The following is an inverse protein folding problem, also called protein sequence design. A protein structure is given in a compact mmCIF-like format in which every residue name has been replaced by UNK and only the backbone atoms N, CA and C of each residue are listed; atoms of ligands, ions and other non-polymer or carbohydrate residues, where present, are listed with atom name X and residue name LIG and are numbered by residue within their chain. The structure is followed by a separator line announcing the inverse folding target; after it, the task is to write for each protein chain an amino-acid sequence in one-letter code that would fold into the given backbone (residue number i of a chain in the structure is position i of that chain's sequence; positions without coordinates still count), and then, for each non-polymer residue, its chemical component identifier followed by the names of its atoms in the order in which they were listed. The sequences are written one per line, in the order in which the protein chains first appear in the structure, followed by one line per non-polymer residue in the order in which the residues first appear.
data_IF_268938161445
#
_entry.id   IF_268938161445
#
_cell.length_a   1.000
_cell.length_b   1.000
_cell.length_c   1.000
_cell.angle_alpha   90.00
_cell.angle_beta   90.00
_cell.angle_gamma   90.00
#
_symmetry.space_group_name_H-M   'P 1'
#
loop_
_entity.id
_entity.type
_entity.pdbx_description
1 polymer ?
#
# COMPACT_ATOMS: atom_id res chain seq x y z
N UNK A 1 9.64 16.65 -1.15
CA UNK A 1 8.59 16.04 0.07
C UNK A 1 7.20 17.15 -0.04
N UNK A 2 7.75 18.01 0.84
CA UNK A 2 6.93 19.25 1.47
C UNK A 2 6.40 19.93 0.00
N UNK A 3 6.59 20.32 -0.85
CA UNK A 3 5.84 20.56 -2.12
C UNK A 3 5.37 19.98 -2.60
N UNK A 4 5.00 18.39 -2.55
CA UNK A 4 4.02 17.10 -2.85
C UNK A 4 2.58 17.39 -2.04
N UNK A 5 2.47 18.01 -0.95
CA UNK A 5 1.85 18.02 0.22
C UNK A 5 0.83 19.21 -0.90
N UNK A 6 -0.52 19.84 -0.98
CA UNK A 6 -1.17 20.61 -1.19
C UNK A 6 -0.67 22.07 -0.36
N UNK A 7 -0.20 23.08 -1.02
CA UNK A 7 -0.32 24.48 -0.80
C UNK A 7 -1.32 24.76 0.65
N UNK A 8 -2.79 24.52 0.21
CA UNK A 8 -3.67 24.82 1.27
C UNK A 8 -3.62 23.86 2.47
N UNK A 9 -2.60 22.90 2.39
CA UNK A 9 -2.80 21.77 3.41
C UNK A 9 -1.42 21.92 3.94
N UNK A 10 -0.28 22.56 3.94
CA UNK A 10 1.03 22.37 4.51
C UNK A 10 1.00 22.96 5.53
N UNK A 11 1.51 22.43 6.91
CA UNK A 11 2.36 22.78 7.95
C UNK A 11 3.39 24.37 7.72
N UNK A 12 3.51 24.95 8.88
CA UNK A 12 4.15 26.00 8.47
C UNK A 12 5.39 25.21 8.47
N UNK A 13 6.70 25.80 7.65
CA UNK A 13 8.16 25.47 7.50
C UNK A 13 8.70 24.48 8.82
N UNK A 14 8.79 25.19 10.16
CA UNK A 14 9.31 24.45 11.59
C UNK A 14 8.76 23.53 12.44
N UNK A 15 7.09 22.95 11.53
CA UNK A 15 6.75 22.08 11.42
C UNK A 15 7.78 20.61 11.05
N UNK A 16 8.16 20.47 9.49
CA UNK A 16 9.18 19.47 9.33
C UNK A 16 10.39 19.80 9.23
N UNK A 17 10.63 20.09 10.46
CA UNK A 17 12.24 20.23 10.68
C UNK A 17 12.80 19.07 11.43
N UNK A 18 13.65 18.79 10.90
CA UNK A 18 14.09 17.18 10.96
C UNK A 18 14.48 17.00 12.15
N UNK A 19 14.23 16.05 12.82
CA UNK A 19 15.08 15.69 14.34
C UNK A 19 15.86 14.80 14.59
N UNK A 20 15.48 13.44 13.90
CA UNK A 20 16.32 12.12 13.72
C UNK A 20 15.56 11.70 12.48
N UNK A 21 17.10 10.98 12.11
CA UNK A 21 16.99 9.97 10.65
C UNK A 21 17.32 8.46 11.41
N UNK A 22 15.89 7.42 10.72
CA UNK A 22 16.55 5.61 11.01
C UNK A 22 16.01 5.06 10.04
N UNK A 23 17.29 4.34 9.68
CA UNK A 23 16.32 2.94 8.78
C UNK A 23 16.26 1.71 9.23
N UNK A 24 14.89 1.46 8.99
CA UNK A 24 13.89 0.83 9.20
C UNK A 24 14.33 -0.68 8.40
N UNK A 25 15.08 -1.75 9.29
CA UNK A 25 15.91 -2.94 8.71
C UNK A 25 14.24 -3.85 8.92
N UNK A 26 14.19 -5.25 7.98
CA UNK A 26 13.65 -6.54 8.17
C UNK A 26 11.90 -5.97 8.37
N UNK A 27 11.66 -5.64 7.31
CA UNK A 27 10.21 -5.02 7.40
C UNK A 27 9.44 -5.26 6.40
N UNK A 28 8.42 -5.60 6.23
CA UNK A 28 7.22 -5.70 4.93
C UNK A 28 7.49 -7.22 4.39
N UNK A 29 6.51 -8.14 4.08
CA UNK A 29 6.27 -9.24 3.37
C UNK A 29 6.67 -9.27 2.08
N UNK A 30 5.95 -8.40 1.22
CA UNK A 30 6.43 -8.35 -0.11
C UNK A 30 7.22 -7.18 -0.45
N UNK A 31 7.68 -6.78 0.26
CA UNK A 31 8.85 -5.63 -0.36
C UNK A 31 10.28 -5.50 0.68
N UNK A 32 10.51 -6.77 1.23
CA UNK A 32 11.96 -7.14 1.33
C UNK A 32 12.73 -6.88 0.51
N UNK A 33 13.97 -6.24 0.60
CA UNK A 33 14.81 -5.56 0.20
C UNK A 33 14.58 -4.01 0.23
N UNK A 34 13.59 -3.70 -0.45
CA UNK A 34 13.62 -1.71 -0.18
C UNK A 34 13.63 -1.16 0.70
N UNK A 35 13.75 -0.29 0.45
CA UNK A 35 14.76 0.67 1.59
C UNK A 35 13.36 1.14 2.66
N UNK A 36 13.35 1.54 3.54
CA UNK A 36 12.34 2.34 4.40
C UNK A 36 13.42 2.71 5.67
N UNK A 37 12.57 4.42 5.95
CA UNK A 37 13.27 5.23 6.93
C UNK A 37 11.78 5.70 7.92
N UNK A 38 12.31 5.92 9.03
CA UNK A 38 11.25 6.79 10.26
C UNK A 38 12.24 7.97 10.29
N UNK A 39 11.66 9.10 10.10
CA UNK A 39 12.52 10.30 10.02
C UNK A 39 11.21 10.85 10.72
N UNK A 40 12.10 11.45 12.11
CA UNK A 40 11.22 12.28 13.08
C UNK A 40 11.15 14.00 12.44
N UNK A 41 10.11 14.52 13.08
CA UNK A 41 10.04 16.23 12.68
C UNK A 41 9.56 16.56 13.72
N UNK A 42 9.52 18.20 13.91
CA UNK A 42 8.72 18.81 14.87
C UNK A 42 8.10 18.81 15.65
N UNK A 43 6.97 18.45 14.54
CA UNK A 43 5.32 18.96 14.94
C UNK A 43 4.86 20.01 14.70
N UNK A 44 3.38 20.20 15.53
CA UNK A 44 2.55 21.42 15.75
C UNK A 44 3.70 22.63 16.50
N UNK A 45 4.22 22.31 17.38
CA UNK A 45 4.33 23.26 18.72
C UNK A 45 6.39 22.77 18.90
N UNK A 46 6.79 23.54 19.56
CA UNK A 46 8.41 22.87 20.04
C UNK A 46 8.42 22.19 21.21
N UNK A 47 7.25 21.20 21.33
CA UNK A 47 7.43 20.35 22.41
C UNK A 47 7.74 18.85 21.56
N UNK A 48 8.35 18.03 22.56
CA UNK A 48 8.37 16.19 22.01
C UNK A 48 7.17 16.02 22.22
N UNK A 49 6.07 16.33 22.40
CA UNK A 49 4.50 15.50 22.54
C UNK A 49 4.37 15.02 21.47
N UNK A 50 4.38 16.44 20.33
CA UNK A 50 3.56 16.56 19.11
C UNK A 50 4.89 15.76 18.02
N UNK A 51 6.08 15.64 18.25
CA UNK A 51 6.65 14.98 17.57
C UNK A 51 5.71 14.22 16.40
N UNK A 52 6.19 14.00 15.21
CA UNK A 52 5.97 13.58 14.31
C UNK A 52 7.07 12.25 13.55
N UNK A 53 6.54 11.41 13.50
CA UNK A 53 6.98 10.03 12.97
C UNK A 53 6.89 10.48 11.28
N UNK A 54 7.52 10.37 10.66
CA UNK A 54 6.93 10.09 9.33
C UNK A 54 7.98 8.71 8.73
N UNK A 55 7.42 7.90 8.16
CA UNK A 55 8.02 6.60 7.10
C UNK A 55 7.92 7.06 5.88
N UNK A 56 8.88 7.10 5.10
CA UNK A 56 9.56 6.84 3.82
C UNK A 56 9.70 5.41 3.30
N UNK A 57 8.61 5.45 2.59
CA UNK A 57 8.86 3.51 1.57
C UNK A 57 9.30 3.53 0.39
N UNK A 58 10.34 3.23 -0.02
CA UNK A 58 10.59 3.44 -1.67
C UNK A 58 9.79 2.45 -2.21
N UNK A 59 9.37 2.89 -3.53
CA UNK A 59 8.53 2.51 -4.31
C UNK A 59 9.18 2.15 -5.54
N UNK A 60 8.50 0.88 -6.22
CA UNK A 60 8.92 -0.07 -7.56
C UNK A 60 7.50 0.16 -8.50
N UNK A 61 8.22 -0.33 -9.48
CA UNK A 61 7.08 -0.63 -10.76
C UNK A 61 5.89 -1.23 -10.06
N UNK A 62 4.33 -0.77 -10.21
CA UNK A 62 3.12 -1.85 -10.04
C UNK A 62 3.63 -3.44 -10.63
N UNK A 63 3.06 -3.96 -9.73
CA UNK A 63 3.06 -5.95 -10.50
C UNK A 63 2.36 -6.05 -11.51
N UNK A 64 0.81 -4.84 -11.54
CA UNK A 64 -0.31 -4.76 -12.25
C UNK A 64 0.45 -4.23 -13.43
N UNK A 65 1.34 -3.13 -13.48
CA UNK A 65 2.25 -2.19 -15.09
C UNK A 65 2.47 -3.67 -15.70
N UNK A 66 2.84 -5.00 -15.20
CA UNK A 66 3.59 -5.88 -16.21
C UNK A 66 2.84 -6.83 -16.81
N UNK A 67 1.38 -7.43 -16.26
CA UNK A 67 0.26 -8.23 -16.19
C UNK A 67 -0.63 -7.43 -17.59
N UNK A 68 -0.71 -5.76 -17.72
CA UNK A 68 -1.62 -4.93 -18.17
C UNK A 68 -0.79 -3.84 -19.33
N UNK A 69 0.15 -4.23 -20.08
CA UNK A 69 1.50 -3.37 -20.59
C UNK A 69 0.33 -2.38 -21.47
N UNK A 70 0.53 -1.02 -21.29
CA UNK A 70 -0.21 0.23 -21.66
C UNK A 70 -1.41 0.77 -21.49
N UNK A 71 -2.01 -0.01 -20.32
CA UNK A 71 -3.64 0.45 -19.43
C UNK A 71 -2.83 1.01 -17.68
N UNK A 72 -1.83 1.37 -17.51
CA UNK A 72 -1.16 2.07 -16.72
C UNK A 72 -0.19 3.13 -16.60
N UNK A 73 -0.80 3.93 -17.48
CA UNK A 73 0.40 4.90 -18.62
C UNK A 73 0.68 5.70 -16.92
N UNK A 74 2.78 6.04 -17.39
CA UNK A 74 3.62 6.44 -16.01
C UNK A 74 3.15 7.87 -15.75
N UNK A 75 2.33 8.83 -17.32
CA UNK A 75 2.15 9.70 -17.08
C UNK A 75 1.31 10.50 -16.36
N UNK A 76 0.14 9.99 -15.84
CA UNK A 76 -0.65 9.99 -15.45
C UNK A 76 -0.39 10.06 -13.33
N UNK A 77 0.64 9.83 -13.64
CA UNK A 77 1.69 10.46 -11.87
C UNK A 77 2.58 10.66 -11.80
N UNK A 78 3.24 11.48 -12.90
CA UNK A 78 4.54 12.32 -13.15
C UNK A 78 5.53 11.29 -13.78
N UNK A 79 5.63 10.14 -14.13
CA UNK A 79 6.11 8.77 -14.26
C UNK A 79 7.02 8.92 -12.67
N UNK A 80 6.46 9.16 -11.78
CA UNK A 80 7.02 8.88 -10.55
C UNK A 80 6.45 7.75 -9.08
N UNK A 81 7.20 6.91 -8.97
CA UNK A 81 6.54 5.19 -8.13
C UNK A 81 5.11 5.92 -6.89
N UNK A 82 6.14 6.71 -6.44
CA UNK A 82 5.35 7.51 -4.73
C UNK A 82 4.82 8.23 -4.78
N UNK A 83 4.78 8.99 -6.10
CA UNK A 83 3.69 10.24 -6.35
C UNK A 83 2.35 8.87 -6.95
N UNK A 84 2.31 7.64 -7.27
CA UNK A 84 0.87 6.82 -7.72
C UNK A 84 1.00 6.45 -6.36
N UNK A 85 1.59 6.03 -5.47
CA UNK A 85 0.84 5.33 -4.37
C UNK A 85 0.62 6.71 -3.49
N UNK A 86 1.42 7.78 -3.29
CA UNK A 86 1.03 9.42 -2.43
C UNK A 86 -0.92 9.08 -2.68
N UNK A 87 -0.77 9.37 -4.93
CA UNK A 87 -2.81 9.64 -5.23
C UNK A 87 -3.50 8.46 -4.51
N UNK A 88 -3.42 7.14 -4.64
CA UNK A 88 -3.97 6.14 -4.17
C UNK A 88 -4.25 6.05 -2.60
N UNK A 89 -3.06 6.21 -1.96
CA UNK A 89 -3.35 6.09 -0.54
C UNK A 89 -4.02 7.64 0.16
N UNK A 90 -4.71 8.39 -0.86
CA UNK A 90 -5.29 9.55 -0.79
C UNK A 90 -6.92 9.36 -0.91
N UNK A 91 -7.01 9.17 -1.96
CA UNK A 91 -8.09 8.61 -2.67
C UNK A 91 -8.92 7.39 -2.17
N UNK A 92 -8.48 6.58 -1.31
CA UNK A 92 -9.01 5.43 -0.79
C UNK A 92 -9.93 5.63 0.66
N UNK A 93 -9.73 7.21 1.58
CA UNK A 93 -10.15 7.57 2.57
C UNK A 93 -10.69 8.97 2.73
N UNK A 94 -11.56 9.04 3.84
CA UNK A 94 -12.46 10.72 3.45
C UNK A 94 -11.34 11.57 4.17
N UNK A 95 -10.50 11.64 4.99
CA UNK A 95 -9.84 12.15 5.64
C UNK A 95 -8.45 11.56 5.81
N UNK A 96 -7.71 11.93 4.37
CA UNK A 96 -6.42 11.46 4.31
C UNK A 96 -5.60 12.03 5.18
N UNK A 97 -4.55 11.57 5.91
CA UNK A 97 -3.27 12.09 6.56
C UNK A 97 -2.74 13.00 5.54
N UNK A 98 -2.53 14.74 5.72
CA UNK A 98 -2.20 15.45 5.04
C UNK A 98 -0.71 15.70 4.63
N UNK A 99 0.13 14.79 5.90
CA UNK A 99 1.59 14.45 5.44
C UNK A 99 1.86 13.16 4.28
N UNK A 100 0.70 12.86 3.44
CA UNK A 100 0.49 11.88 2.53
C UNK A 100 1.72 12.63 1.83
N UNK A 101 2.36 12.28 1.60
CA UNK A 101 3.24 13.19 0.04
C UNK A 101 4.21 11.86 -0.40
N UNK A 102 5.24 12.65 -1.12
CA UNK A 102 6.45 11.62 -2.13
C UNK A 102 7.87 12.33 -2.21
N UNK A 103 8.74 11.79 -2.58
CA UNK A 103 9.94 12.42 -2.78
C UNK A 103 10.90 11.60 -3.46
N UNK A 104 12.03 11.84 -4.09
CA UNK A 104 12.93 10.79 -4.50
C UNK A 104 13.69 11.44 -3.42
N UNK A 105 14.71 10.09 -3.29
CA UNK A 105 15.92 9.84 -2.29
C UNK A 105 17.06 9.04 -3.23
N UNK A 106 18.06 9.96 -3.79
CA UNK A 106 19.13 8.97 -3.91
C UNK A 106 18.74 8.31 -5.89
N UNK A 107 17.84 9.60 -6.23
CA UNK A 107 17.29 9.05 -7.43
C UNK A 107 16.25 7.75 -7.31
N UNK A 108 16.12 7.50 -5.70
CA UNK A 108 14.77 6.19 -5.80
C UNK A 108 13.37 7.00 -5.60
N UNK A 109 12.23 6.31 -5.87
CA UNK A 109 10.88 7.06 -5.74
C UNK A 109 10.71 6.75 -4.35
N UNK A 110 9.79 7.87 -3.68
CA UNK A 110 9.34 7.62 -2.26
C UNK A 110 8.27 7.70 -2.09
N UNK A 111 6.97 7.13 -1.18
CA UNK A 111 5.69 7.21 -0.58
C UNK A 111 5.90 7.41 0.94
N UNK A 112 5.90 8.80 1.42
CA UNK A 112 5.82 9.16 2.86
C UNK A 112 4.74 9.24 3.21
N UNK A 113 4.05 9.15 4.39
CA UNK A 113 3.22 9.04 5.00
C UNK A 113 3.28 9.42 7.14
N UNK A 114 2.29 9.87 7.94
CA UNK A 114 2.76 9.44 9.11
C UNK A 114 2.47 8.17 9.62
N UNK A 115 3.56 7.70 10.50
CA UNK A 115 3.73 6.66 10.95
C UNK A 115 2.59 6.77 12.39
N UNK A 116 1.39 5.96 12.15
CA UNK A 116 0.70 6.19 13.54
C UNK A 116 1.38 5.76 14.31
N UNK A 117 1.55 5.60 15.89
CA UNK A 117 1.59 4.78 17.11
C UNK A 117 0.50 3.93 17.29
N UNK A 118 -0.94 4.22 16.62
CA UNK A 118 -2.18 3.49 16.93
C UNK A 118 -1.97 2.17 15.70
N UNK A 119 -1.25 2.94 14.99
CA UNK A 119 -1.33 0.94 13.51
C UNK A 119 -0.55 -0.03 14.55
N UNK A 120 -1.51 -1.13 14.48
CA UNK A 120 -1.11 -2.53 14.32
C UNK A 120 -1.55 -3.08 13.60
N UNK A 121 -0.51 -4.21 12.99
CA UNK A 121 -1.19 -5.38 12.60
C UNK A 121 -1.94 -6.73 13.24
N UNK A 122 -2.60 -7.10 12.04
CA UNK A 122 -3.64 -8.06 12.41
C UNK A 122 -2.88 -9.50 12.67
N UNK A 123 -3.36 -9.87 14.24
CA UNK A 123 -2.09 -10.76 14.48
C UNK A 123 -3.44 -12.35 13.78
N UNK A 124 -2.51 -12.76 13.01
CA UNK A 124 -3.30 -14.30 12.36
C UNK A 124 -3.66 -15.15 13.28
N UNK A 125 -2.88 -15.63 14.49
CA UNK A 125 -2.85 -16.58 15.48
C UNK A 125 -4.74 -16.63 16.08
N UNK A 126 -4.68 -14.94 15.92
CA UNK A 126 -5.91 -14.72 17.12
C UNK A 126 -7.35 -15.73 16.02
N UNK A 127 -7.24 -15.98 14.76
CA UNK A 127 -8.19 -16.47 14.22
C UNK A 127 -8.01 -18.05 14.24
N UNK A 128 -8.35 -18.44 15.26
CA UNK A 128 -8.37 -19.97 15.85
C UNK A 128 -9.59 -20.67 15.87
N UNK A 129 -10.75 -20.01 15.18
CA UNK A 129 -11.72 -20.05 14.55
C UNK A 129 -12.81 -19.89 13.25
N UNK A 130 -13.34 -20.49 12.68
CA UNK A 130 -14.64 -20.30 11.47
C UNK A 130 -14.92 -18.76 12.01
N UNK A 131 -15.47 -18.64 13.12
CA UNK A 131 -16.56 -17.86 13.26
C UNK A 131 -15.82 -16.74 13.52
N UNK A 132 -14.82 -16.42 14.13
CA UNK A 132 -13.41 -15.33 14.16
C UNK A 132 -13.24 -14.71 12.72
N UNK A 133 -12.90 -15.86 11.51
CA UNK A 133 -11.93 -15.70 10.03
C UNK A 133 -13.57 -15.27 9.43
N UNK A 134 -14.94 -15.95 9.49
CA UNK A 134 -15.87 -15.15 9.01
C UNK A 134 -16.08 -13.51 8.86
N UNK A 135 -16.11 -13.33 10.51
CA UNK A 135 -16.25 -11.83 11.00
C UNK A 135 -15.12 -10.96 10.40
N UNK A 136 -13.97 -11.19 10.49
CA UNK A 136 -12.72 -10.47 9.87
C UNK A 136 -13.10 -10.30 8.46
N UNK A 137 -13.62 -11.46 7.60
CA UNK A 137 -13.56 -11.46 6.60
C UNK A 137 -14.50 -10.27 6.14
N UNK A 138 -15.85 -10.32 6.89
CA UNK A 138 -16.74 -9.68 6.64
C UNK A 138 -16.53 -8.17 6.55
N UNK A 139 -15.89 -7.81 7.49
CA UNK A 139 -15.03 -6.33 8.03
C UNK A 139 -13.87 -5.85 7.07
N UNK A 140 -13.37 -6.66 6.87
CA UNK A 140 -12.39 -6.33 5.77
C UNK A 140 -12.87 -6.48 4.10
N UNK A 141 -14.11 -6.99 3.66
CA UNK A 141 -14.64 -6.59 3.06
C UNK A 141 -15.54 -5.39 2.97
N UNK A 142 -16.35 -4.84 3.76
CA UNK A 142 -16.81 -3.82 4.23
C UNK A 142 -15.49 -2.64 3.82
N UNK A 143 -14.26 -3.26 4.24
CA UNK A 143 -12.94 -1.72 4.42
C UNK A 143 -12.87 -1.60 2.95
N UNK A 144 -12.69 -3.01 2.27
CA UNK A 144 -12.09 -2.81 0.94
C UNK A 144 -13.24 -2.01 0.20
N UNK A 145 -14.19 -2.52 0.18
CA UNK A 145 -15.54 -1.95 -0.68
C UNK A 145 -15.20 -0.53 -0.54
N UNK A 146 -15.25 -0.10 0.60
CA UNK A 146 -15.46 1.73 1.13
C UNK A 146 -14.43 2.69 0.61
N UNK A 147 -13.59 1.58 0.45
CA UNK A 147 -12.00 2.08 -0.14
C UNK A 147 -12.30 2.01 -1.73
N UNK A 148 -12.94 1.65 -2.34
CA UNK A 148 -13.42 1.25 -3.88
C UNK A 148 -14.50 2.73 -4.17
N UNK A 149 -15.12 2.61 -3.01
CA UNK A 149 -16.18 3.46 -3.18
C UNK A 149 -15.84 4.86 -3.28
N UNK A 150 -14.93 5.09 -2.04
CA UNK A 150 -14.26 6.72 -1.72
C UNK A 150 -13.29 6.90 -3.26
N UNK A 151 -12.45 5.60 -3.56
CA UNK A 151 -11.48 6.07 -5.21
C UNK A 151 -12.36 6.58 -6.00
N UNK A 152 -13.35 6.07 -6.03
CA UNK A 152 -14.24 6.36 -7.78
C UNK A 152 -14.91 7.62 -7.42
N UNK A 153 -15.10 8.42 -6.11
CA UNK A 153 -15.48 9.52 -6.62
C UNK A 153 -14.47 11.00 -6.62
N UNK A 154 -13.26 10.19 -6.58
CA UNK A 154 -12.09 11.01 -6.73
C UNK A 154 -11.50 10.62 -8.34
N UNK A 155 -12.67 9.98 -9.30
CA UNK A 155 -11.93 9.62 -10.38
C UNK A 155 -11.83 10.65 -11.35
N UNK A 156 -10.45 10.21 -12.14
CA UNK A 156 -9.86 11.39 -12.90
C UNK A 156 -9.56 10.34 -14.46
N UNK A 157 -11.02 10.60 -15.13
CA UNK A 157 -11.15 10.13 -16.71
C UNK A 157 -10.12 10.72 -17.59
N UNK A 158 -8.68 10.84 -17.15
CA UNK A 158 -7.44 11.15 -17.82
C UNK A 158 -6.82 10.26 -17.35
N UNK A 159 -6.66 9.08 -16.38
CA UNK A 159 -6.23 8.29 -15.75
C UNK A 159 -6.36 6.41 -16.09
N UNK A 160 -8.36 7.03 -16.27
CA UNK A 160 -8.76 5.83 -16.54
C UNK A 160 -9.74 6.39 -17.30
N UNK A 161 -10.46 5.73 -18.27
CA UNK A 161 -11.57 6.42 -18.92
C UNK A 161 -13.07 5.98 -19.11
N UNK A 162 -12.88 4.79 -18.27
CA UNK A 162 -14.06 3.93 -18.10
C UNK A 162 -14.50 3.64 -16.69
N UNK A 163 -15.81 3.31 -16.17
CA UNK A 163 -15.98 2.95 -15.05
C UNK A 163 -15.39 1.22 -14.92
N UNK A 164 -14.34 1.20 -13.73
CA UNK A 164 -13.85 0.04 -13.54
C UNK A 164 -14.98 -0.83 -12.63
N UNK A 165 -15.71 -0.38 -11.85
CA UNK A 165 -16.84 -1.02 -10.77
C UNK A 165 -17.88 -1.94 -12.06
N UNK A 166 -18.42 -1.10 -13.11
CA UNK A 166 -18.64 -1.52 -13.64
C UNK A 166 -18.61 -2.75 -14.88
N UNK A 167 -17.09 -2.32 -15.36
CA UNK A 167 -16.72 -3.43 -15.78
C UNK A 167 -16.56 -4.90 -15.34
N UNK A 168 -16.11 -5.05 -14.12
CA UNK A 168 -15.82 -5.67 -12.99
C UNK A 168 -17.40 -6.28 -12.84
N UNK A 169 -18.80 -5.29 -12.63
CA UNK A 169 -19.52 -6.10 -12.42
C UNK A 169 -20.75 -6.77 -13.90
N UNK A 170 -20.29 -6.29 -14.94
CA UNK A 170 -20.24 -6.71 -16.35
C UNK A 170 -19.63 -8.16 -16.54
N UNK A 171 -18.35 -8.26 -15.92
CA UNK A 171 -17.76 -9.64 -16.05
C UNK A 171 -18.52 -10.35 -15.18
N UNK A 172 -19.23 -9.79 -13.92
CA UNK A 172 -19.46 -11.37 -13.37
C UNK A 172 -21.34 -11.89 -13.57
N UNK A 173 -21.17 -12.81 -14.07
CA UNK A 173 -22.06 -13.64 -14.81
C UNK A 173 -22.50 -14.55 -13.28
N UNK A 174 -22.27 -14.50 -12.47
CA UNK A 174 -22.88 -15.52 -11.01
C UNK A 174 -21.86 -14.60 -10.07
N UNK A 175 -22.78 -14.60 -8.92
CA UNK A 175 -22.31 -14.46 -7.83
C UNK A 175 -21.85 -15.77 -6.85
N UNK A 176 -22.80 -16.80 -6.82
CA UNK A 176 -22.20 -18.06 -6.61
C UNK A 176 -20.65 -18.11 -7.60
N UNK A 177 -20.72 -17.89 -9.28
CA UNK A 177 -19.72 -18.67 -9.99
C UNK A 177 -18.48 -17.74 -9.12
N UNK A 178 -18.48 -16.80 -8.93
CA UNK A 178 -17.36 -15.88 -8.67
C UNK A 178 -16.92 -16.03 -7.30
N UNK A 179 -17.69 -16.62 -6.40
CA UNK A 179 -17.24 -17.19 -5.12
C UNK A 179 -16.65 -18.32 -5.03
N UNK A 180 -16.84 -18.87 -6.17
CA UNK A 180 -16.31 -20.46 -6.29
C UNK A 180 -15.32 -20.24 -6.93
N UNK A 181 -14.55 -19.38 -8.18
CA UNK A 181 -13.78 -19.03 -8.45
C UNK A 181 -12.52 -18.58 -7.88
N UNK A 182 -13.11 -17.63 -6.35
CA UNK A 182 -11.96 -16.79 -5.95
C UNK A 182 -11.67 -18.02 -4.84
N UNK A 183 -12.32 -18.44 -4.47
CA UNK A 183 -12.41 -19.67 -3.68
C UNK A 183 -11.06 -20.63 -4.12
N UNK A 184 -11.62 -21.37 -5.51
CA UNK A 184 -10.71 -22.08 -6.11
C UNK A 184 -9.26 -21.75 -6.66
N UNK A 185 -9.17 -20.00 -6.60
CA UNK A 185 -7.77 -19.15 -6.60
C UNK A 185 -7.22 -19.40 -5.40
N UNK A 186 -8.09 -19.03 -4.67
CA UNK A 186 -6.76 -19.11 -2.98
C UNK A 186 -6.45 -20.22 -2.60
N UNK A 187 -7.13 -21.34 -3.02
CA UNK A 187 -6.62 -22.72 -2.24
C UNK A 187 -5.90 -22.75 -3.42
N UNK A 188 -5.96 -23.04 -5.02
CA UNK A 188 -4.30 -23.05 -5.91
C UNK A 188 -3.44 -22.20 -5.70
N UNK A 189 -3.18 -20.75 -4.95
CA UNK A 189 -2.46 -20.57 -4.82
C UNK A 189 -2.09 -20.29 -3.34
N UNK A 190 -2.51 -20.95 -2.53
CA UNK A 190 -1.82 -21.73 -1.00
C UNK A 190 -0.93 -22.72 -1.94
N UNK A 191 -2.16 -23.62 -2.14
CA UNK A 191 -0.63 -25.09 -2.82
C UNK A 191 0.56 -24.73 -3.33
N UNK A 192 0.13 -23.61 -4.24
CA UNK A 192 1.53 -23.09 -4.47
C UNK A 192 3.05 -22.36 -4.00
N UNK A 193 2.34 -21.99 -2.69
CA UNK A 193 2.95 -20.98 -1.97
C UNK A 193 3.79 -22.50 -0.89
N UNK A 194 2.76 -23.51 -0.65
CA UNK A 194 3.47 -24.75 0.11
C UNK A 194 4.98 -25.54 -0.83
N UNK A 195 4.38 -25.16 -2.24
CA UNK A 195 5.80 -25.94 -3.29
C UNK A 195 6.80 -24.79 -3.62
N UNK A 196 6.18 -23.80 -3.30
CA UNK A 196 7.39 -22.57 -3.36
C UNK A 196 8.75 -22.38 -2.27
N UNK A 197 7.75 -23.02 -1.03
CA UNK A 197 8.48 -23.19 0.33
C UNK A 197 9.46 -24.30 0.59
N UNK A 198 8.98 -25.35 0.01
CA UNK A 198 9.72 -26.41 -0.28
C UNK A 198 10.96 -26.22 -1.35
N UNK A 199 10.34 -25.77 -2.15
CA UNK A 199 11.58 -25.52 -2.89
C UNK A 199 12.37 -24.63 -2.60
N UNK A 200 12.23 -23.72 -1.84
CA UNK A 200 13.40 -22.57 -1.29
C UNK A 200 13.97 -23.51 0.00
N UNK A 201 13.56 -23.97 0.68
CA UNK A 201 14.16 -24.70 1.66
C UNK A 201 14.96 -25.62 1.37
N UNK A 202 14.98 -26.52 -0.34
CA UNK A 202 15.97 -27.13 -0.52
C UNK A 202 16.65 -26.34 -1.31
N UNK A 203 16.71 -25.25 -2.03
CA UNK A 203 17.85 -24.60 -2.52
C UNK A 203 18.38 -23.82 -1.12
N UNK A 204 18.03 -23.70 0.28
CA UNK A 204 18.75 -23.37 1.15
C UNK A 204 19.50 -24.37 1.34
N UNK A 205 19.15 -25.67 1.65
CA UNK A 205 20.02 -26.43 1.97
C UNK A 205 21.12 -27.22 1.27
N UNK A 206 20.72 -26.82 0.09
CA UNK A 206 22.00 -27.20 -0.94
C UNK A 206 23.06 -26.05 -1.01
N UNK A 207 22.75 -25.23 -0.68
CA UNK A 207 23.30 -23.53 -0.42
C UNK A 207 23.42 -22.72 -2.17
N UNK A 208 22.43 -23.24 -2.60
CA UNK A 208 22.52 -22.26 -4.35
C UNK A 208 20.66 -21.78 -3.93
N UNK A 209 21.36 -20.60 -4.84
CA UNK A 209 20.04 -19.55 -5.03
C UNK A 209 18.78 -20.26 -5.31
N UNK A 210 17.86 -19.93 -4.98
CA UNK A 210 16.25 -19.76 -5.38
C UNK A 210 16.31 -18.76 -6.53
N UNK A 211 16.55 -19.12 -7.81
CA UNK A 211 16.19 -17.90 -9.20
C UNK A 211 17.65 -18.07 -9.51
#
# INVERSE_FOLDING_TARGET
YVTSIAASKRHPAAFYTVKDVRRKLGSGVGSLGRQRYYVLVEGASSSTSDDVLLEFKQQAASAVAQTVPGNLPATCYGSHEGQRVARTSKAQVLNADVLIGWTSVGGQPYWIHEKSPYQEDVDATAFDGAGKLDTAAAYFGQALASAHALADQDYDASVVSYSIDKQVSDAITSKSGLKTEIADFAFAYADQVELDWAAFVDAYEAGVPLY
#
